data_IF_020366080236
#
_entry.id   IF_020366080236
#
_cell.length_a   1.000
_cell.length_b   1.000
_cell.length_c   1.000
_cell.angle_alpha   90.00
_cell.angle_beta   90.00
_cell.angle_gamma   90.00
#
_symmetry.space_group_name_H-M   'P 1'
#
loop_
_entity.id
_entity.type
_entity.pdbx_description
1 polymer ?
#
# COMPACT_ATOMS: atom_id res chain seq x y z
N UNK A 1 -17.66 0.49 -23.70
CA UNK A 1 -17.74 -1.01 -23.55
C UNK A 1 -16.60 -1.24 -22.15
N UNK A 2 -17.71 -2.04 -21.66
CA UNK A 2 -17.61 -2.16 -20.44
C UNK A 2 -16.28 -3.31 -20.01
N UNK A 3 -15.39 -2.62 -19.39
CA UNK A 3 -13.57 -3.21 -18.85
C UNK A 3 -14.58 -4.28 -17.93
N UNK A 4 -14.60 -5.54 -18.08
CA UNK A 4 -14.01 -6.67 -17.15
C UNK A 4 -13.75 -5.91 -15.47
N UNK A 5 -14.19 -5.82 -14.66
CA UNK A 5 -13.58 -5.38 -13.86
C UNK A 5 -12.54 -6.49 -12.92
N UNK A 6 -11.59 -6.94 -13.09
CA UNK A 6 -10.98 -8.15 -12.19
C UNK A 6 -10.90 -8.15 -11.13
N UNK A 7 -11.68 -8.74 -9.98
CA UNK A 7 -11.60 -8.53 -8.47
C UNK A 7 -10.28 -8.73 -7.90
N UNK A 8 -10.40 -7.45 -7.20
CA UNK A 8 -9.11 -7.49 -6.28
C UNK A 8 -8.92 -6.88 -5.25
N UNK A 9 -8.11 -7.83 -4.49
CA UNK A 9 -7.97 -7.13 -3.21
C UNK A 9 -7.64 -6.15 -2.75
N UNK A 10 -7.83 -5.32 -1.18
CA UNK A 10 -6.90 -3.57 -1.51
C UNK A 10 -6.02 -3.75 0.25
N UNK A 11 -4.99 -4.14 0.07
CA UNK A 11 -4.01 -3.81 1.55
C UNK A 11 -3.82 -2.53 1.45
N UNK A 12 -4.17 -2.06 2.79
CA UNK A 12 -2.92 -0.60 3.45
C UNK A 12 -2.53 -1.14 4.37
N UNK A 13 -1.09 -0.46 4.47
CA UNK A 13 -0.24 -0.87 5.21
C UNK A 13 -0.38 0.51 6.46
N UNK A 14 -0.69 0.02 7.42
CA UNK A 14 -0.68 0.76 8.57
C UNK A 14 -0.12 0.37 9.72
N UNK A 15 1.50 0.13 9.79
CA UNK A 15 2.28 -0.34 10.37
C UNK A 15 3.44 0.11 10.20
N UNK A 16 4.10 1.13 11.13
CA UNK A 16 5.31 1.25 10.84
C UNK A 16 6.06 1.73 12.41
N UNK A 17 7.53 2.16 12.95
CA UNK A 17 7.76 2.47 14.01
C UNK A 17 7.57 3.41 14.65
N UNK A 18 7.26 4.43 13.87
CA UNK A 18 7.11 5.89 14.65
C UNK A 18 7.98 6.30 15.33
N UNK A 19 8.62 5.69 15.32
CA UNK A 19 9.77 6.49 16.25
C UNK A 19 10.62 8.04 15.64
N UNK A 20 10.46 8.35 14.27
CA UNK A 20 10.80 9.97 13.52
C UNK A 20 9.40 10.80 14.05
N UNK A 21 8.25 10.56 14.19
CA UNK A 21 6.83 10.89 14.43
C UNK A 21 6.47 11.01 16.19
N UNK A 22 7.54 10.66 17.17
CA UNK A 22 7.18 10.56 18.23
C UNK A 22 6.24 10.06 19.12
N UNK A 23 6.20 8.71 18.50
CA UNK A 23 5.63 7.58 18.44
C UNK A 23 4.11 7.59 18.14
N UNK A 24 3.62 8.77 17.44
CA UNK A 24 2.47 8.63 16.86
C UNK A 24 1.98 7.67 15.96
N UNK A 25 0.79 7.28 15.49
CA UNK A 25 0.42 6.67 14.56
C UNK A 25 0.01 7.38 13.51
N UNK A 26 1.01 7.26 12.58
CA UNK A 26 1.12 7.88 11.23
C UNK A 26 0.00 7.52 10.24
N UNK A 27 -0.85 6.42 10.32
CA UNK A 27 -1.90 6.44 9.58
C UNK A 27 -3.21 7.79 10.10
N UNK A 28 -3.11 7.45 11.56
CA UNK A 28 -3.93 8.13 12.32
C UNK A 28 -3.62 9.92 12.32
N UNK A 29 -2.54 10.15 11.68
CA UNK A 29 -2.10 11.89 11.50
C UNK A 29 -3.41 12.46 10.95
N UNK A 30 -2.92 13.81 10.63
CA UNK A 30 -4.41 14.59 10.13
C UNK A 30 -3.26 15.36 9.32
N UNK A 31 -3.59 15.27 7.92
CA UNK A 31 -3.85 16.14 6.59
C UNK A 31 -5.09 16.82 5.76
N UNK A 32 -4.91 18.06 6.06
CA UNK A 32 -6.07 18.36 5.66
C UNK A 32 -7.21 18.46 6.48
N UNK A 33 -7.31 18.34 8.02
CA UNK A 33 -8.68 17.83 9.15
C UNK A 33 -9.01 16.25 8.90
N UNK A 34 -8.36 15.42 7.91
CA UNK A 34 -8.99 13.99 8.55
C UNK A 34 -7.22 13.06 8.53
N UNK A 35 -7.57 12.17 8.75
CA UNK A 35 -6.57 11.33 8.77
C UNK A 35 -6.08 10.57 8.03
N UNK A 36 -4.82 10.14 7.73
CA UNK A 36 -4.27 10.11 6.59
C UNK A 36 -4.92 8.80 5.35
N UNK A 37 -5.49 7.65 6.92
CA UNK A 37 -6.15 6.71 6.02
C UNK A 37 -7.57 6.79 5.82
N UNK A 38 -8.30 7.99 6.17
CA UNK A 38 -9.36 8.61 5.64
C UNK A 38 -8.71 8.82 4.08
N UNK A 39 -8.19 9.33 3.83
CA UNK A 39 -8.03 9.72 2.60
C UNK A 39 -7.96 8.84 1.22
N UNK A 40 -6.86 7.87 1.76
CA UNK A 40 -6.70 6.34 0.96
C UNK A 40 -7.69 5.63 0.85
N UNK A 41 -8.29 5.92 2.04
CA UNK A 41 -9.99 5.08 1.83
C UNK A 41 -10.92 5.46 1.05
N UNK A 42 -11.26 7.03 0.81
CA UNK A 42 -11.86 7.51 0.08
C UNK A 42 -11.53 7.27 -1.78
N UNK A 43 -10.38 7.01 -1.96
CA UNK A 43 -9.64 6.72 -3.32
C UNK A 43 -10.01 5.52 -3.45
N UNK A 44 -9.81 4.21 -2.02
CA UNK A 44 -10.20 2.77 -3.24
C UNK A 44 -11.09 2.38 -2.63
N UNK A 45 -12.40 2.54 -1.80
CA UNK A 45 -13.47 1.73 -0.99
C UNK A 45 -14.07 1.50 -2.52
N UNK A 46 -14.31 2.56 -2.71
CA UNK A 46 -15.37 1.96 -4.25
C UNK A 46 -14.29 1.20 -5.73
N UNK A 47 -13.64 0.89 -4.78
CA UNK A 47 -12.43 -0.01 -6.21
C UNK A 47 -11.90 -1.32 -5.57
N UNK A 48 -13.12 -1.54 -4.59
CA UNK A 48 -12.56 -2.92 -3.66
C UNK A 48 -13.93 -3.66 -3.09
N UNK A 49 -14.29 -4.42 -3.15
CA UNK A 49 -14.79 -5.21 -2.20
C UNK A 49 -14.87 -6.01 -1.06
N UNK A 50 -13.17 -5.78 -0.77
CA UNK A 50 -12.54 -6.47 -0.11
C UNK A 50 -10.93 -5.39 0.47
N UNK A 51 -11.43 -4.60 0.89
CA UNK A 51 -10.01 -3.97 1.78
C UNK A 51 -9.86 -4.61 3.05
N UNK A 52 -7.95 -4.53 3.54
CA UNK A 52 -7.68 -5.27 4.14
C UNK A 52 -6.92 -4.02 5.47
N UNK A 53 -6.86 -3.85 6.40
CA UNK A 53 -6.16 -2.81 6.96
C UNK A 53 -4.88 -3.87 7.37
N UNK A 54 -3.41 -3.58 7.64
CA UNK A 54 -2.49 -4.14 8.51
C UNK A 54 -1.95 -3.48 9.09
N UNK A 55 -2.34 -3.78 10.74
CA UNK A 55 -2.16 -2.60 12.05
C UNK A 55 -2.24 -3.49 13.34
N UNK A 56 -1.02 -3.03 13.76
CA UNK A 56 -0.46 -3.65 15.21
C UNK A 56 -0.75 -2.67 16.57
N UNK A 57 -1.54 -1.45 15.82
CA UNK A 57 -2.43 -0.79 16.83
C UNK A 57 -3.06 0.01 16.68
N UNK A 58 -4.22 0.44 18.03
CA UNK A 58 -5.43 1.43 17.39
C UNK A 58 -6.07 0.34 16.16
N UNK A 59 -6.49 -0.67 16.02
CA UNK A 59 -7.55 -1.93 15.45
C UNK A 59 -9.01 -1.38 15.61
N UNK A 60 -9.61 -1.16 16.64
CA UNK A 60 -10.90 -0.39 16.88
C UNK A 60 -10.95 0.80 15.79
N UNK A 61 -10.09 1.79 15.66
CA UNK A 61 -10.10 3.37 14.89
C UNK A 61 -9.97 2.34 13.38
N UNK A 62 -9.44 1.59 13.19
CA UNK A 62 -8.89 0.95 11.68
C UNK A 62 -9.93 0.52 11.06
N UNK A 63 -10.54 -0.92 12.18
CA UNK A 63 -11.74 -1.43 11.45
C UNK A 63 -12.83 -0.84 10.73
N UNK A 64 -13.03 0.91 11.74
CA UNK A 64 -14.22 1.56 10.74
C UNK A 64 -13.68 2.03 8.98
N UNK A 65 -12.48 1.38 8.71
CA UNK A 65 -12.12 2.13 7.39
C UNK A 65 -11.84 1.02 6.88
N UNK A 66 -12.06 -0.49 7.18
CA UNK A 66 -11.88 -1.68 6.43
C UNK A 66 -12.79 -3.10 6.31
N UNK A 67 -12.66 -3.88 5.78
CA UNK A 67 -13.59 -4.97 5.69
C UNK A 67 -12.96 -5.81 7.26
N UNK A 68 -11.76 -5.66 7.28
CA UNK A 68 -10.51 -6.62 8.19
C UNK A 68 -9.28 -5.93 8.52
N UNK A 69 -9.31 -5.85 9.48
CA UNK A 69 -7.95 -5.46 10.12
C UNK A 69 -6.90 -6.97 10.68
N UNK A 70 -5.61 -6.55 10.31
CA UNK A 70 -4.63 -7.91 10.17
C UNK A 70 -3.74 -7.74 10.87
N UNK A 71 -2.67 -8.37 11.70
CA UNK A 71 -1.57 -8.07 12.24
C UNK A 71 -0.65 -8.60 12.14
N UNK A 72 0.40 -8.13 12.44
CA UNK A 72 1.81 -8.74 11.99
C UNK A 72 2.07 -10.02 12.87
N UNK A 73 2.54 -11.44 12.36
CA UNK A 73 2.89 -12.25 13.32
C UNK A 73 3.65 -12.54 14.22
N UNK A 74 4.86 -11.62 14.14
CA UNK A 74 5.88 -11.54 15.18
C UNK A 74 6.00 -10.04 15.39
N UNK A 75 6.25 -10.08 16.93
CA UNK A 75 6.74 -8.64 17.49
C UNK A 75 7.79 -7.66 16.74
N UNK A 76 7.52 -6.11 16.85
CA UNK A 76 9.60 -5.92 16.55
C UNK A 76 9.51 -5.13 14.87
N UNK A 77 8.02 -4.80 14.51
CA UNK A 77 7.91 -4.23 12.93
C UNK A 77 9.01 -4.76 12.52
N UNK A 78 8.94 -5.71 11.69
CA UNK A 78 9.92 -6.82 10.82
C UNK A 78 9.83 -6.13 9.35
N UNK A 79 9.18 -5.13 9.08
CA UNK A 79 9.00 -4.76 7.68
C UNK A 79 7.85 -4.99 6.82
N UNK A 80 7.35 -3.93 6.12
CA UNK A 80 6.46 -4.42 5.33
C UNK A 80 5.94 -5.57 4.61
N UNK A 81 6.93 -5.97 4.36
CA UNK A 81 6.75 -7.88 4.27
C UNK A 81 5.98 -8.67 4.91
N UNK A 82 5.59 -8.23 6.27
CA UNK A 82 4.98 -9.00 7.13
C UNK A 82 3.45 -8.53 6.91
N UNK A 83 3.11 -7.53 7.16
CA UNK A 83 1.57 -7.07 6.84
C UNK A 83 1.31 -7.48 5.31
N UNK A 84 2.24 -7.60 4.23
CA UNK A 84 1.84 -7.99 3.01
C UNK A 84 1.52 -9.57 3.01
N UNK A 85 2.22 -10.68 3.66
CA UNK A 85 1.81 -11.81 3.70
C UNK A 85 0.55 -11.70 4.35
N UNK A 86 0.49 -11.17 5.42
CA UNK A 86 -0.83 -11.20 6.60
C UNK A 86 -1.99 -10.70 5.60
N UNK A 87 -1.93 -10.11 4.88
CA UNK A 87 -2.71 -9.39 4.02
C UNK A 87 -2.95 -10.48 3.26
N UNK A 88 -2.14 -10.71 2.05
CA UNK A 88 -2.29 -12.21 1.41
C UNK A 88 -3.05 -13.45 1.81
N UNK A 89 -2.36 -13.97 2.66
CA UNK A 89 -3.35 -14.76 4.08
C UNK A 89 -5.31 -14.49 3.56
N UNK A 90 -5.26 -13.61 3.93
CA UNK A 90 -6.63 -13.20 4.19
C UNK A 90 -7.48 -12.43 2.95
N UNK A 91 -6.41 -12.08 2.03
CA UNK A 91 -7.40 -11.91 0.66
C UNK A 91 -8.45 -12.84 -0.25
N UNK A 92 -9.15 -12.46 -0.45
CA UNK A 92 -10.41 -12.58 -0.97
C UNK A 92 -10.02 -13.38 -2.42
N UNK A 93 -9.26 -12.55 -3.34
CA UNK A 93 -8.97 -12.17 -4.58
C UNK A 93 -7.93 -12.80 -5.48
N UNK A 94 -7.88 -13.08 -6.18
CA UNK A 94 -6.53 -13.54 -6.83
C UNK A 94 -5.59 -13.04 -6.93
N UNK A 95 -5.62 -11.20 -6.64
CA UNK A 95 -4.84 -10.13 -6.89
C UNK A 95 -5.04 -9.09 -5.42
N UNK A 96 -4.06 -8.59 -5.29
CA UNK A 96 -3.93 -7.73 -4.05
C UNK A 96 -2.96 -6.81 -4.71
N UNK A 97 -3.87 -5.69 -4.37
CA UNK A 97 -3.15 -3.86 -4.30
C UNK A 97 -2.51 -3.58 -3.03
N UNK A 98 -1.16 -3.52 -2.83
CA UNK A 98 -0.48 -2.70 -2.03
C UNK A 98 -0.38 -1.51 -1.90
N UNK A 99 -0.86 -0.55 -0.81
CA UNK A 99 -1.09 0.93 -0.50
C UNK A 99 -0.19 1.02 0.62
N UNK A 100 0.45 1.93 0.85
CA UNK A 100 0.87 2.34 2.53
C UNK A 100 -0.01 3.67 2.71
N UNK A 101 0.03 3.62 4.18
CA UNK A 101 -1.50 4.48 4.82
C UNK A 101 -0.52 5.62 4.72
N UNK A 102 0.58 5.97 4.38
CA UNK A 102 1.21 7.52 4.59
C UNK A 102 1.58 8.18 3.36
N UNK A 103 0.91 8.14 2.63
CA UNK A 103 0.77 8.80 1.01
C UNK A 103 -0.13 9.27 1.05
N UNK A 104 -0.88 9.81 1.29
CA UNK A 104 -2.28 10.56 1.05
C UNK A 104 -2.62 11.58 0.06
N UNK A 105 -1.52 11.48 -0.70
CA UNK A 105 -1.90 12.37 -2.22
C UNK A 105 -2.08 11.14 -3.18
N UNK A 106 -2.08 9.90 -2.68
CA UNK A 106 -2.67 8.61 -3.78
C UNK A 106 -4.05 9.36 -4.48
N UNK A 107 -3.89 9.38 -5.58
CA UNK A 107 -5.68 9.50 -6.62
C UNK A 107 -6.28 8.11 -6.59
N UNK A 108 -7.36 8.49 -7.30
CA UNK A 108 -8.32 7.19 -7.99
C UNK A 108 -7.61 7.15 -9.19
N UNK A 109 -7.36 8.26 -10.43
CA UNK A 109 -6.46 7.84 -11.57
C UNK A 109 -5.22 6.81 -11.36
N UNK A 110 -4.23 7.24 -10.66
CA UNK A 110 -3.23 6.40 -10.45
C UNK A 110 -3.74 4.82 -9.96
N UNK A 111 -4.49 4.35 -8.95
CA UNK A 111 -4.90 2.90 -8.66
C UNK A 111 -5.69 2.59 -9.81
N UNK A 112 -6.34 3.13 -10.62
CA UNK A 112 -7.58 2.50 -11.79
C UNK A 112 -6.42 2.04 -12.75
N UNK A 113 -5.21 3.17 -12.72
CA UNK A 113 -4.14 3.01 -13.84
C UNK A 113 -3.84 1.52 -13.01
N UNK A 114 -3.43 1.35 -12.30
CA UNK A 114 -2.52 -0.05 -12.00
C UNK A 114 -3.61 -1.50 -12.12
N UNK A 115 -4.87 -0.77 -11.40
CA UNK A 115 -5.62 -1.77 -11.76
C UNK A 115 -5.93 -2.11 -12.89
N UNK A 116 -5.91 -1.48 -13.96
CA UNK A 116 -6.16 -1.87 -15.42
C UNK A 116 -5.17 -2.84 -16.27
N UNK A 117 -4.19 -3.00 -15.44
CA UNK A 117 -3.08 -3.92 -16.03
C UNK A 117 -3.56 -5.56 -15.81
N UNK A 118 -4.31 -5.46 -14.68
CA UNK A 118 -5.01 -6.86 -14.43
C UNK A 118 -5.78 -7.64 -15.48
N UNK A 119 -6.45 -6.72 -16.36
CA UNK A 119 -6.97 -7.12 -17.24
C UNK A 119 -6.12 -7.45 -18.78
N UNK A 120 -4.81 -7.33 -18.59
CA UNK A 120 -3.96 -7.58 -19.30
C UNK A 120 -3.05 -9.08 -19.14
N UNK A 121 -3.29 -9.87 -18.33
CA UNK A 121 -3.22 -11.12 -18.09
C UNK A 121 -1.85 -11.04 -17.29
N UNK A 122 -1.82 -10.51 -16.41
CA UNK A 122 -0.64 -10.38 -15.57
C UNK A 122 -0.10 -11.76 -14.89
N UNK A 123 1.37 -12.18 -15.62
CA UNK A 123 1.57 -13.43 -15.32
C UNK A 123 2.91 -13.08 -13.63
N UNK A 124 3.39 -11.94 -13.38
CA UNK A 124 3.70 -11.05 -12.50
C UNK A 124 3.73 -10.19 -11.51
N UNK A 125 4.26 -10.10 -10.66
CA UNK A 125 3.85 -9.02 -10.01
C UNK A 125 4.27 -7.43 -10.44
N UNK A 126 3.49 -6.59 -10.28
CA UNK A 126 3.66 -4.84 -10.72
C UNK A 126 4.31 -4.01 -9.63
N UNK A 127 5.09 -3.30 -10.00
CA UNK A 127 5.24 -2.47 -9.10
C UNK A 127 5.44 -0.76 -9.28
N UNK A 128 5.52 0.00 -9.16
CA UNK A 128 5.40 1.27 -9.34
C UNK A 128 7.31 1.67 -9.68
N UNK A 129 7.33 2.20 -10.44
CA UNK A 129 8.61 2.17 -10.76
C UNK A 129 8.61 4.40 -11.08
N UNK A 130 9.71 4.94 -9.89
CA UNK A 130 9.58 6.33 -10.33
C UNK A 130 11.03 6.68 -10.71
N UNK A 131 10.94 6.99 -11.93
CA UNK A 131 12.52 6.79 -12.44
C UNK A 131 13.44 5.73 -11.83
N UNK A 132 14.42 5.95 -11.30
CA UNK A 132 15.18 4.63 -11.64
C UNK A 132 14.67 4.07 -9.88
N UNK A 133 13.69 4.43 -9.49
CA UNK A 133 13.35 3.91 -8.08
C UNK A 133 12.10 3.36 -7.72
N UNK A 134 12.34 2.02 -6.95
CA UNK A 134 11.08 0.79 -6.57
C UNK A 134 10.47 1.23 -6.07
N UNK A 135 9.05 1.47 -5.82
CA UNK A 135 7.96 1.45 -4.61
C UNK A 135 7.56 0.18 -4.40
N UNK A 136 7.56 -0.39 -3.60
CA UNK A 136 7.34 -2.26 -3.29
C UNK A 136 5.73 -2.19 -2.57
N UNK A 137 5.78 -1.41 -1.82
CA UNK A 137 4.39 -0.71 -1.26
C UNK A 137 3.13 0.00 -2.10
N UNK A 138 3.50 0.70 -3.26
CA UNK A 138 2.33 0.35 -4.52
C UNK A 138 3.07 -0.96 -5.58
N UNK A 139 2.34 -1.84 -4.95
CA UNK A 139 2.27 -2.84 -6.05
C UNK A 139 0.80 -3.93 -6.20
N UNK A 140 1.07 -4.70 -7.41
CA UNK A 140 -0.09 -5.81 -7.62
C UNK A 140 0.52 -6.92 -8.07
N UNK A 141 -0.25 -7.71 -6.31
CA UNK A 141 0.82 -9.08 -6.39
C UNK A 141 -0.38 -10.21 -6.31
N UNK A 142 0.22 -11.04 -7.08
CA UNK A 142 -0.74 -12.06 -7.00
C UNK A 142 -0.91 -13.23 -6.10
N UNK A 143 -2.26 -13.62 -5.72
CA UNK A 143 -2.51 -14.35 -4.05
C UNK A 143 -1.27 -15.70 -4.27
N UNK A 144 -1.07 -16.24 -5.59
CA UNK A 144 -0.15 -17.43 -5.91
C UNK A 144 1.46 -17.04 -4.96
N UNK A 145 1.51 -15.55 -4.94
CA UNK A 145 3.01 -15.73 -4.71
C UNK A 145 3.28 -15.94 -3.35
N UNK A 146 1.91 -16.19 -2.59
CA UNK A 146 2.06 -16.03 -0.44
C UNK A 146 2.82 -16.91 -0.41
N UNK A 147 3.16 -18.58 -1.06
CA UNK A 147 3.99 -19.40 -0.42
C UNK A 147 5.53 -19.32 -0.46
N UNK A 148 6.03 -18.29 -1.47
CA UNK A 148 7.39 -17.24 -1.72
C UNK A 148 7.79 -17.18 -0.41
N UNK A 149 6.32 -16.23 -0.28
CA UNK A 149 6.83 -14.99 0.47
C UNK A 149 7.21 -15.53 1.93
N UNK A 150 5.90 -16.78 2.51
CA UNK A 150 6.21 -17.21 3.18
C UNK A 150 7.49 -18.26 3.58
N UNK A 151 8.28 -19.13 2.87
CA UNK A 151 8.94 -19.85 2.59
C UNK A 151 10.46 -18.84 3.13
N UNK A 152 10.62 -17.48 2.27
CA UNK A 152 11.39 -16.69 2.46
C UNK A 152 11.45 -15.87 3.25
N UNK A 153 10.50 -15.80 4.13
CA UNK A 153 10.16 -15.09 5.76
C UNK A 153 10.73 -15.95 6.70
N UNK A 154 10.51 -17.09 6.47
CA UNK A 154 11.08 -18.56 7.08
C UNK A 154 12.33 -18.42 7.14
N UNK A 155 13.20 -18.33 5.87
CA UNK A 155 14.43 -18.08 5.77
C UNK A 155 15.23 -16.84 6.05
N UNK A 156 14.36 -15.99 6.91
CA UNK A 156 15.49 -14.75 7.04
C UNK A 156 14.99 -13.66 6.17
N UNK A 157 14.24 -13.60 5.61
CA UNK A 157 14.33 -12.43 4.50
C UNK A 157 13.38 -11.62 4.89
N UNK A 158 13.72 -10.00 5.13
CA UNK A 158 12.71 -8.94 5.21
C UNK A 158 12.43 -8.06 4.41
N UNK A 159 12.92 -7.64 3.31
CA UNK A 159 12.90 -6.71 1.99
C UNK A 159 11.69 -7.55 1.27
N UNK A 160 10.69 -6.98 1.18
CA UNK A 160 9.43 -7.13 0.17
C UNK A 160 10.06 -6.31 -1.10
N UNK A 161 11.09 -5.60 -1.46
CA UNK A 161 11.29 -5.32 -2.75
C UNK A 161 12.03 -6.47 -3.50
N UNK A 162 13.44 -7.18 -2.42
CA UNK A 162 14.11 -8.15 -2.81
C UNK A 162 13.50 -9.30 -3.14
N UNK A 163 12.42 -9.50 -2.95
CA UNK A 163 11.66 -10.61 -3.33
C UNK A 163 10.64 -10.20 -4.52
N UNK A 164 10.03 -8.88 -4.38
CA UNK A 164 9.46 -8.92 -5.74
C UNK A 164 10.64 -8.99 -6.71
N UNK A 165 11.49 -8.38 -6.61
CA UNK A 165 12.46 -8.13 -7.83
C UNK A 165 12.88 -9.79 -7.89
N UNK A 166 13.41 -10.57 -7.09
CA UNK A 166 13.25 -12.43 -7.06
C UNK A 166 12.21 -12.89 -8.14
N UNK A 167 10.90 -12.56 -7.71
CA UNK A 167 9.69 -12.82 -8.04
C UNK A 167 9.44 -11.86 -9.94
N UNK A 168 10.41 -11.19 -10.18
CA UNK A 168 10.49 -10.66 -11.96
C UNK A 168 9.24 -9.57 -12.01
N UNK A 169 9.23 -8.98 -10.35
CA UNK A 169 8.35 -8.10 -11.04
C UNK A 169 8.54 -7.00 -12.21
N UNK A 170 7.75 -6.07 -12.76
CA UNK A 170 7.37 -5.39 -13.64
C UNK A 170 7.28 -4.28 -13.25
N UNK A 171 8.03 -3.10 -13.72
CA UNK A 171 8.15 -1.18 -13.23
C UNK A 171 6.98 -1.13 -14.37
N UNK A 172 5.93 -0.41 -13.55
CA UNK A 172 4.77 0.89 -14.12
C UNK A 172 5.38 2.14 -13.76
N UNK A 173 5.93 2.29 -14.98
CA UNK A 173 6.88 3.48 -14.88
C UNK A 173 5.71 5.29 -14.48
N UNK A 174 6.05 5.57 -13.76
CA UNK A 174 5.69 7.14 -12.91
C UNK A 174 6.37 8.48 -13.24
N UNK A 175 6.15 9.11 -13.17
CA UNK A 175 7.21 10.69 -13.51
C UNK A 175 8.19 10.21 -12.04
N UNK A 176 8.96 10.58 -12.29
CA UNK A 176 10.29 10.92 -11.00
C UNK A 176 9.64 12.13 -9.72
N UNK A 177 9.02 13.13 -10.38
CA UNK A 177 7.98 14.11 -10.15
C UNK A 177 6.67 13.66 -9.38
N UNK A 178 6.30 12.55 -9.85
CA UNK A 178 5.26 12.17 -9.09
C UNK A 178 4.64 12.05 -7.60
N UNK A 179 4.10 13.36 -7.20
CA UNK A 179 4.16 13.90 -5.72
C UNK A 179 3.03 12.85 -4.91
N UNK A 180 2.42 11.68 -5.79
CA UNK A 180 1.00 10.93 -5.41
C UNK A 180 2.03 9.72 -4.70
N UNK A 181 3.08 9.70 -4.75
CA UNK A 181 4.05 8.57 -3.98
C UNK A 181 4.33 9.33 -3.09
N UNK A 182 4.42 10.22 -2.43
CA UNK A 182 4.96 10.92 -1.43
C UNK A 182 4.30 11.02 -0.27
N UNK A 183 5.59 10.33 0.55
CA UNK A 183 5.13 9.67 2.46
C UNK A 183 5.35 10.90 3.08
N UNK A 184 4.01 11.59 3.56
CA UNK A 184 4.21 11.83 4.67
C UNK A 184 4.83 11.57 5.65
N UNK A 185 5.90 11.61 5.89
CA UNK A 185 7.05 10.94 7.26
C UNK A 185 7.88 11.77 7.89
N UNK A 186 8.08 13.03 7.64
CA UNK A 186 8.34 14.23 8.54
C UNK A 186 7.22 15.30 8.74
N UNK A 187 7.65 16.30 9.68
CA UNK A 187 6.39 17.20 10.07
C UNK A 187 7.00 18.55 8.85
N UNK A 188 8.08 18.54 8.66
CA UNK A 188 8.22 19.16 7.59
C UNK A 188 7.63 19.41 6.06
N UNK A 189 7.84 18.08 5.91
CA UNK A 189 6.95 17.21 4.31
C UNK A 189 5.28 17.34 4.49
N UNK A 190 4.72 17.36 5.87
CA UNK A 190 3.38 17.69 6.61
C UNK A 190 3.27 19.04 6.38
N UNK A 191 4.05 19.62 6.85
CA UNK A 191 3.61 21.23 6.86
C UNK A 191 3.68 21.87 5.59
N UNK A 192 4.63 21.01 4.43
CA UNK A 192 4.54 21.76 3.28
C UNK A 192 3.72 21.57 1.96
N UNK A 193 2.78 19.82 2.53
CA UNK A 193 2.23 19.54 1.85
C UNK A 193 0.37 20.05 2.44
N UNK A 194 0.48 20.19 3.62
CA UNK A 194 -1.26 21.44 4.22
C UNK A 194 -1.00 22.58 3.57
N UNK A 195 0.16 23.45 3.29
CA UNK A 195 0.63 24.88 3.00
C UNK A 195 -0.19 24.74 0.98
N UNK A 196 -0.35 24.01 0.88
CA UNK A 196 -0.91 23.77 -0.86
C UNK A 196 0.78 23.86 -1.73
N UNK A 197 1.89 23.85 -1.42
CA UNK A 197 3.14 23.77 -2.16
C UNK A 197 2.98 22.52 -2.57
N UNK A 198 2.38 21.33 -2.39
CA UNK A 198 2.64 20.27 -2.88
C UNK A 198 0.64 20.01 -3.49
N UNK A 199 0.80 20.08 -4.90
CA UNK A 199 -0.63 20.18 -5.48
C UNK A 199 0.10 19.01 -6.67
N UNK A 200 -1.33 17.81 -6.53
CA UNK A 200 -1.23 17.02 -7.76
C UNK A 200 -2.31 17.82 -8.49
N UNK A 201 -1.67 18.09 -10.04
CA UNK A 201 -2.64 18.87 -10.80
C UNK A 201 -3.23 17.81 -11.73
N UNK A 202 -4.54 17.73 -11.88
CA UNK A 202 -5.80 16.99 -11.86
C UNK A 202 -5.16 16.14 -14.03
#
# INVERSE_FOLDING_TARGET
MSTIEIPCSILLLAGGKGQRMGGKDKGLMLFRGKPFIAHIHAVVRELTDDLIISCNRNQAVYATYSDRCVSDSVDGYPGPLAGVIAGLEQARHEWMLVLPCDAPLVDRALVRAMLAHLGKGLGYPLMLRQGSQWQPMFSLLPKALLPTLEAAWAAGERSLLRLLLAARAKGLPCSCQDLRLQNLNSPEVLLAAQSGAIETRP
#
